data_IF_566797385732
#
_entry.id   IF_566797385732
#
_cell.length_a   1.000
_cell.length_b   1.000
_cell.length_c   1.000
_cell.angle_alpha   90.00
_cell.angle_beta   90.00
_cell.angle_gamma   90.00
#
_symmetry.space_group_name_H-M   'P 1'
#
loop_
_entity.id
_entity.type
_entity.pdbx_description
1 polymer ?
#
# COMPACT_ATOMS: atom_id res chain seq x y z
N UNK A 1 8.44 -19.25 4.19
CA UNK A 1 7.73 -18.07 4.29
C UNK A 1 8.93 -17.36 5.37
N UNK A 2 9.40 -17.43 6.42
CA UNK A 2 10.19 -16.43 7.20
C UNK A 2 10.93 -16.57 6.85
N UNK A 3 11.67 -18.21 7.40
CA UNK A 3 13.47 -18.58 6.57
C UNK A 3 13.70 -18.38 5.39
N UNK A 4 12.57 -18.03 4.39
CA UNK A 4 13.04 -18.01 2.95
C UNK A 4 12.97 -16.12 2.72
N UNK A 5 12.88 -15.55 3.57
CA UNK A 5 12.65 -14.06 3.80
C UNK A 5 11.64 -13.48 2.45
N UNK A 6 10.86 -14.37 2.69
CA UNK A 6 9.45 -13.98 1.94
C UNK A 6 8.86 -12.74 2.43
N UNK A 7 8.67 -12.91 4.01
CA UNK A 7 8.21 -11.87 5.00
C UNK A 7 9.07 -11.41 5.88
N UNK A 8 8.96 -10.30 6.23
CA UNK A 8 9.72 -9.78 7.36
C UNK A 8 9.18 -10.26 8.62
N UNK A 9 10.06 -10.21 9.78
CA UNK A 9 10.18 -11.01 10.83
C UNK A 9 9.38 -10.10 11.53
N UNK A 10 8.18 -8.81 11.62
CA UNK A 10 7.67 -8.06 12.38
C UNK A 10 5.85 -8.65 11.65
N UNK A 11 5.77 -8.71 10.66
CA UNK A 11 5.27 -9.55 9.56
C UNK A 11 4.29 -10.92 10.10
N UNK A 12 5.37 -12.02 9.92
CA UNK A 12 5.68 -13.01 10.75
C UNK A 12 5.02 -13.11 12.05
N UNK A 13 5.44 -12.38 12.91
CA UNK A 13 5.24 -12.28 14.39
C UNK A 13 3.52 -12.38 14.20
N UNK A 14 3.23 -10.91 13.55
CA UNK A 14 1.36 -10.63 13.40
C UNK A 14 0.34 -11.65 12.75
N UNK A 15 1.25 -12.87 12.19
CA UNK A 15 0.62 -13.77 11.22
C UNK A 15 0.47 -15.22 12.18
N UNK A 16 1.48 -15.12 13.19
CA UNK A 16 1.58 -16.18 13.74
C UNK A 16 0.17 -16.63 15.44
N UNK A 17 -0.10 -15.25 15.05
CA UNK A 17 -1.33 -15.39 16.09
C UNK A 17 -2.70 -15.57 15.25
N UNK A 18 -2.77 -16.01 14.23
CA UNK A 18 -4.11 -16.36 13.14
C UNK A 18 -3.94 -18.09 13.65
N UNK A 19 -5.24 -18.68 13.28
CA UNK A 19 -5.75 -20.09 14.36
C UNK A 19 -4.93 -20.85 12.37
N UNK A 20 -4.48 -21.64 12.83
CA UNK A 20 -4.06 -22.52 11.92
C UNK A 20 -4.24 -22.86 10.47
N UNK A 21 -5.87 -22.99 10.38
CA UNK A 21 -6.70 -23.24 9.14
C UNK A 21 -6.76 -21.57 8.61
N UNK A 22 -6.99 -20.26 9.90
CA UNK A 22 -6.72 -19.19 8.94
C UNK A 22 -4.84 -18.81 8.11
N UNK A 23 -4.18 -19.45 8.70
CA UNK A 23 -2.99 -19.27 7.91
C UNK A 23 -2.21 -19.90 6.68
N UNK A 24 -3.05 -21.33 6.53
CA UNK A 24 -3.35 -22.22 5.72
C UNK A 24 -4.19 -21.04 4.39
N UNK A 25 -5.48 -21.14 4.53
CA UNK A 25 -5.78 -20.00 3.54
C UNK A 25 -5.15 -18.60 3.47
N UNK A 26 -4.35 -17.84 4.42
CA UNK A 26 -3.94 -17.09 3.97
C UNK A 26 -2.40 -17.36 3.21
N UNK A 27 -1.92 -18.14 3.27
CA UNK A 27 -1.08 -18.98 2.29
C UNK A 27 -1.38 -19.36 1.29
N UNK A 28 -2.34 -20.31 0.95
CA UNK A 28 -3.03 -20.52 -0.38
C UNK A 28 -3.19 -19.04 -1.05
N UNK A 29 -3.85 -18.19 -0.81
CA UNK A 29 -4.06 -16.74 -1.03
C UNK A 29 -2.97 -15.92 -1.78
N UNK A 30 -1.95 -15.85 -0.90
CA UNK A 30 -0.90 -15.49 -1.28
C UNK A 30 0.14 -16.41 -2.45
N UNK A 31 -0.13 -17.40 -2.39
CA UNK A 31 0.56 -17.81 -3.66
C UNK A 31 -0.50 -17.76 -4.96
N UNK A 32 -1.94 -17.99 -4.55
CA UNK A 32 -2.95 -17.56 -5.88
C UNK A 32 -2.27 -16.05 -6.57
N UNK A 33 -2.73 -15.47 -5.45
CA UNK A 33 -2.59 -14.00 -6.16
C UNK A 33 -0.88 -13.68 -5.80
N UNK A 34 0.26 -14.39 -5.62
CA UNK A 34 1.11 -13.83 -6.16
C UNK A 34 2.15 -12.75 -5.39
N UNK A 35 1.25 -12.27 -4.05
CA UNK A 35 1.10 -11.61 -3.46
C UNK A 35 1.88 -11.67 -1.64
N UNK A 36 2.53 -10.92 -0.72
CA UNK A 36 2.67 -10.67 0.15
C UNK A 36 2.02 -9.63 0.83
N UNK A 37 1.58 -10.11 2.35
CA UNK A 37 1.00 -8.88 3.32
C UNK A 37 1.87 -7.79 3.64
N UNK A 38 1.55 -6.71 4.08
CA UNK A 38 2.13 -5.73 4.36
C UNK A 38 2.16 -5.82 6.07
N UNK A 39 2.29 -5.10 6.96
CA UNK A 39 2.35 -4.95 8.16
C UNK A 39 1.12 -4.67 8.39
N UNK A 40 0.56 -3.72 7.66
CA UNK A 40 -0.68 -3.15 8.36
C UNK A 40 -1.94 -3.98 7.95
N UNK A 41 -1.74 -4.77 7.12
CA UNK A 41 -2.70 -5.82 6.33
C UNK A 41 -2.65 -7.09 7.41
N UNK A 42 -1.08 -7.41 7.95
CA UNK A 42 -1.19 -8.56 9.21
C UNK A 42 -1.82 -8.22 10.42
N UNK A 43 -1.88 -6.88 10.57
CA UNK A 43 -2.36 -6.41 11.76
C UNK A 43 -4.02 -6.42 11.72
N UNK A 44 -4.66 -5.90 10.78
CA UNK A 44 -5.81 -6.38 10.42
C UNK A 44 -6.29 -7.57 10.38
N UNK A 45 -5.43 -8.73 9.94
CA UNK A 45 -5.87 -10.38 9.44
C UNK A 45 -5.86 -10.63 11.31
N UNK A 46 -5.33 -10.33 11.95
CA UNK A 46 -4.96 -10.86 13.06
C UNK A 46 -6.12 -10.60 14.07
N UNK A 47 -6.37 -9.14 14.06
CA UNK A 47 -7.56 -8.19 14.53
C UNK A 47 -9.00 -9.17 14.35
N UNK A 48 -9.39 -9.47 12.99
CA UNK A 48 -10.39 -10.12 12.20
C UNK A 48 -10.17 -11.37 12.67
N UNK A 49 -8.80 -12.40 12.62
CA UNK A 49 -9.07 -13.80 13.21
C UNK A 49 -9.62 -13.58 14.76
N UNK A 50 -9.33 -12.31 15.46
CA UNK A 50 -9.75 -12.72 17.20
C UNK A 50 -10.79 -12.59 17.32
N UNK A 51 -11.58 -11.87 16.38
CA UNK A 51 -12.92 -11.25 16.56
C UNK A 51 -13.74 -12.23 15.96
N UNK A 52 -13.17 -13.46 15.40
CA UNK A 52 -13.53 -14.60 14.49
C UNK A 52 -14.42 -14.30 13.33
N UNK A 53 -14.30 -13.34 12.86
CA UNK A 53 -14.54 -12.56 11.36
C UNK A 53 -13.67 -12.88 10.19
N UNK A 54 -12.70 -13.78 10.65
CA UNK A 54 -11.91 -14.08 9.56
C UNK A 54 -11.89 -15.56 8.28
N UNK A 55 -12.43 -15.06 7.42
CA UNK A 55 -12.60 -16.23 6.35
C UNK A 55 -12.17 -15.66 4.90
N UNK A 56 -11.90 -16.75 3.96
CA UNK A 56 -11.33 -16.61 2.82
C UNK A 56 -11.34 -15.38 1.88
N UNK A 57 -12.85 -14.88 1.92
CA UNK A 57 -13.17 -13.45 0.90
C UNK A 57 -12.39 -12.23 1.97
N UNK A 58 -12.58 -11.95 3.33
CA UNK A 58 -11.71 -11.33 4.01
C UNK A 58 -10.32 -11.02 4.04
N UNK A 59 -9.61 -12.10 3.85
CA UNK A 59 -8.52 -12.23 3.49
C UNK A 59 -8.31 -11.95 2.10
N UNK A 60 -8.99 -12.60 0.82
CA UNK A 60 -8.33 -11.85 -0.20
C UNK A 60 -8.69 -10.36 0.10
N UNK A 61 -9.70 -9.82 0.04
CA UNK A 61 -10.01 -8.45 0.19
C UNK A 61 -9.22 -7.66 0.71
N UNK A 62 -8.47 -7.97 1.66
CA UNK A 62 -7.23 -7.57 2.17
C UNK A 62 -5.83 -7.72 1.68
N UNK A 63 -5.73 -8.67 0.58
CA UNK A 63 -4.71 -8.92 0.57
C UNK A 63 -4.62 -8.16 -1.00
N UNK A 64 -5.70 -8.16 -1.66
CA UNK A 64 -6.19 -7.29 -3.18
C UNK A 64 -6.12 -5.48 -2.51
N UNK A 65 -6.02 -5.42 -1.33
CA UNK A 65 -6.11 -3.78 -1.12
C UNK A 65 -4.51 -3.33 -1.49
N UNK A 66 -4.79 -2.16 -2.46
CA UNK A 66 -4.09 -1.59 -2.46
C UNK A 66 -2.72 -0.69 -1.85
N UNK A 67 -1.42 -1.27 -1.52
CA UNK A 67 -0.82 -0.75 -0.42
C UNK A 67 -0.23 0.55 -0.91
N UNK A 68 -0.34 1.51 0.59
CA UNK A 68 0.64 2.54 0.16
C UNK A 68 2.01 3.14 -0.66
N UNK A 69 2.71 1.89 -0.57
CA UNK A 69 3.70 1.84 -1.18
C UNK A 69 3.50 1.32 -2.70
N UNK A 70 2.56 0.67 -2.72
CA UNK A 70 2.57 0.61 -4.34
C UNK A 70 1.54 1.07 -4.95
N UNK A 71 0.57 2.29 -4.58
CA UNK A 71 0.85 3.89 -5.46
C UNK A 71 1.52 4.21 -6.41
N UNK A 72 1.61 4.09 -7.46
CA UNK A 72 2.18 4.82 -8.71
C UNK A 72 2.51 6.24 -8.30
N UNK A 73 3.70 6.58 -8.05
CA UNK A 73 4.25 7.58 -7.97
C UNK A 73 5.41 7.97 -8.74
N UNK A 74 5.00 9.47 -9.34
CA UNK A 74 5.23 10.07 -10.30
C UNK A 74 6.83 11.05 -9.66
N UNK A 75 7.90 10.35 -9.93
CA UNK A 75 8.95 10.93 -9.29
C UNK A 75 9.47 11.81 -9.83
N UNK A 76 9.78 13.37 -9.45
CA UNK A 76 10.20 14.90 -10.53
C UNK A 76 11.67 14.83 -9.76
N UNK A 77 12.89 15.35 -9.77
CA UNK A 77 13.76 15.92 -9.81
C UNK A 77 13.47 17.37 -8.83
N UNK A 78 14.01 17.15 -7.80
CA UNK A 78 13.45 18.77 -7.05
C UNK A 78 14.41 20.38 -7.90
N UNK A 79 15.26 19.76 -8.21
CA UNK A 79 16.27 20.97 -9.22
C UNK A 79 15.68 21.50 -10.49
N UNK A 80 14.94 20.60 -10.89
CA UNK A 80 13.88 20.53 -12.53
C UNK A 80 12.77 21.69 -11.96
N UNK A 81 12.68 21.40 -10.73
CA UNK A 81 11.02 22.33 -10.46
C UNK A 81 11.47 23.66 -9.53
N UNK A 82 12.31 23.44 -8.75
CA UNK A 82 12.68 24.69 -7.79
C UNK A 82 12.73 25.87 -8.52
N UNK A 83 13.38 26.25 -9.87
CA UNK A 83 13.67 27.37 -10.04
C UNK A 83 12.23 28.35 -10.71
N UNK A 84 11.14 27.34 -10.88
CA UNK A 84 9.72 27.99 -11.14
C UNK A 84 9.36 28.28 -9.72
N UNK A 85 9.66 28.25 -8.23
CA UNK A 85 8.79 28.29 -7.04
C UNK A 85 9.65 29.59 -6.38
N UNK A 86 8.91 30.49 -5.85
CA UNK A 86 9.47 31.49 -4.90
C UNK A 86 9.91 30.46 -3.83
N UNK A 87 11.34 31.57 -3.49
CA UNK A 87 12.13 30.70 -2.27
C UNK A 87 11.45 31.17 -0.89
N UNK A 88 11.03 29.61 -0.03
CA UNK A 88 10.21 29.59 0.67
C UNK A 88 8.54 28.87 0.44
N UNK A 89 8.78 28.04 -0.52
CA UNK A 89 8.05 27.01 -0.54
C UNK A 89 8.29 25.88 -0.31
N UNK A 90 7.12 25.13 0.40
CA UNK A 90 7.17 23.83 1.01
C UNK A 90 7.11 22.92 -0.10
N UNK A 91 7.11 21.62 0.11
CA UNK A 91 6.71 20.45 -0.51
C UNK A 91 5.48 20.22 -1.53
N UNK A 92 4.87 20.60 -0.29
CA UNK A 92 2.96 20.53 -0.66
C UNK A 92 2.69 21.84 -1.06
N UNK A 93 3.26 22.93 -0.78
CA UNK A 93 2.93 23.72 -1.75
C UNK A 93 3.33 23.82 -3.65
N UNK A 94 4.73 23.22 -3.88
CA UNK A 94 4.85 22.90 -5.22
C UNK A 94 4.09 22.39 -5.50
N UNK A 95 3.59 20.97 -4.89
CA UNK A 95 2.58 20.00 -5.07
C UNK A 95 1.38 20.95 -5.65
N UNK A 96 0.83 21.47 -4.61
CA UNK A 96 -0.53 22.06 -4.81
C UNK A 96 -0.88 22.91 -6.10
N UNK A 97 0.29 23.35 -6.01
CA UNK A 97 0.59 24.41 -7.73
C UNK A 97 0.25 23.58 -8.94
N UNK A 98 1.88 22.74 -8.84
CA UNK A 98 1.45 21.60 -9.68
C UNK A 98 0.61 21.30 -10.49
N UNK A 99 -0.25 20.36 -9.19
CA UNK A 99 -2.05 20.07 -9.70
C UNK A 99 -2.55 21.10 -10.57
N UNK A 100 -2.78 22.12 -9.77
CA UNK A 100 -3.21 23.58 -10.25
C UNK A 100 -2.98 23.47 -11.66
N UNK A 101 -2.11 23.76 -11.87
CA UNK A 101 -1.47 23.76 -13.35
C UNK A 101 -1.74 23.05 -14.53
N UNK A 102 -1.60 21.57 -13.50
CA UNK A 102 -2.15 20.39 -14.16
C UNK A 102 -3.74 20.15 -14.69
N UNK A 103 -4.12 20.96 -14.00
CA UNK A 103 -5.96 20.52 -13.46
C UNK A 103 -6.23 21.76 -14.98
N UNK A 104 -5.86 23.03 -14.48
CA UNK A 104 -6.07 24.07 -15.54
C UNK A 104 -5.83 23.54 -16.81
N UNK A 105 -4.75 23.18 -17.49
CA UNK A 105 -3.88 22.30 -18.55
C UNK A 105 -4.92 21.15 -19.10
N UNK A 106 -5.13 20.29 -18.62
CA UNK A 106 -6.27 19.21 -18.87
C UNK A 106 -7.66 19.88 -18.82
N UNK A 107 -8.45 21.07 -18.46
CA UNK A 107 -9.70 22.06 -18.63
C UNK A 107 -9.52 22.25 -19.68
N UNK A 108 -8.48 22.46 -20.64
CA UNK A 108 -8.40 23.65 -21.98
C UNK A 108 -8.23 22.78 -22.95
N UNK A 109 -7.58 21.09 -22.45
CA UNK A 109 -7.69 20.13 -23.47
C UNK A 109 -8.64 19.82 -23.25
N UNK A 110 -10.05 20.05 -23.50
CA UNK A 110 -11.05 19.02 -23.97
C UNK A 110 -10.94 17.69 -24.70
N UNK A 111 -10.93 16.56 -24.78
CA UNK A 111 -10.90 16.02 -25.61
C UNK A 111 -11.85 15.60 -26.54
#
# INVERSE_FOLDING_TARGET
MVDEKEIAFTIALELSYLRANEQERLYETMKSEECTPSLSQAIRLKKMSQENKLDTDRVLAILSEQKPNQKEKMVIQKERINPYFPSGYTDKQKEEVIVKLLKRWSSNRRF
#
